data_IF_834860849637
#
_entry.id   IF_834860849637
#
_cell.length_a   1.000
_cell.length_b   1.000
_cell.length_c   1.000
_cell.angle_alpha   90.00
_cell.angle_beta   90.00
_cell.angle_gamma   90.00
#
_symmetry.space_group_name_H-M   'P 1'
#
loop_
_entity.id
_entity.type
_entity.pdbx_description
1 polymer ?
#
# COMPACT_ATOMS: atom_id res chain seq x y z
N UNK A 1 -46.00 18.45 -4.46
CA UNK A 1 -45.14 17.66 -3.37
C UNK A 1 -44.31 16.72 -4.50
N UNK A 2 -43.11 16.89 -3.63
CA UNK A 2 -42.24 16.41 -4.45
C UNK A 2 -42.24 14.63 -4.08
N UNK A 3 -42.25 13.35 -4.48
CA UNK A 3 -42.29 12.34 -3.84
C UNK A 3 -40.93 11.93 -2.90
N UNK A 4 -40.90 11.69 -1.65
CA UNK A 4 -39.99 11.47 -0.68
C UNK A 4 -39.05 9.95 -1.22
N UNK A 5 -37.62 10.38 -1.94
CA UNK A 5 -36.87 9.04 -2.35
C UNK A 5 -37.03 7.87 -1.31
N UNK A 6 -36.95 6.33 -1.40
CA UNK A 6 -37.42 5.63 -0.98
C UNK A 6 -35.65 5.58 -0.41
N UNK A 7 -35.44 5.85 0.99
CA UNK A 7 -34.04 5.27 1.83
C UNK A 7 -34.11 3.73 1.33
N UNK A 8 -33.08 3.53 0.78
CA UNK A 8 -32.56 1.55 0.68
C UNK A 8 -32.25 1.70 1.79
N UNK A 9 -32.69 1.07 3.01
CA UNK A 9 -31.72 -0.24 4.18
C UNK A 9 -31.34 -1.23 3.77
N UNK A 10 -30.06 -1.27 3.28
CA UNK A 10 -28.94 -2.10 3.25
C UNK A 10 -29.07 -3.11 3.91
N UNK A 11 -29.38 -4.40 4.16
CA UNK A 11 -29.09 -5.64 5.20
C UNK A 11 -27.36 -5.85 5.20
N UNK A 12 -27.14 -5.94 6.25
CA UNK A 12 -25.72 -5.98 7.36
C UNK A 12 -25.04 -6.78 6.53
N UNK A 13 -24.21 -6.69 5.45
CA UNK A 13 -23.37 -7.53 5.07
C UNK A 13 -22.67 -8.51 6.34
N UNK A 14 -22.72 -9.72 6.12
CA UNK A 14 -21.99 -10.77 7.17
C UNK A 14 -20.95 -11.24 6.40
N UNK A 15 -20.19 -11.27 7.02
CA UNK A 15 -18.45 -11.58 6.41
C UNK A 15 -17.97 -12.56 7.49
N UNK A 16 -17.42 -13.62 6.84
CA UNK A 16 -16.98 -14.98 7.04
C UNK A 16 -15.52 -14.93 6.82
N UNK A 17 -14.49 -15.86 7.39
CA UNK A 17 -12.86 -15.38 7.80
C UNK A 17 -12.80 -16.40 6.28
N UNK A 18 -12.05 -15.97 5.17
CA UNK A 18 -12.06 -17.04 4.34
C UNK A 18 -10.14 -17.38 4.58
N UNK A 19 -9.08 -16.48 5.08
CA UNK A 19 -7.72 -16.75 5.20
C UNK A 19 -6.89 -15.98 6.05
N UNK A 20 -6.14 -16.54 6.90
CA UNK A 20 -5.50 -15.47 7.77
C UNK A 20 -4.03 -15.78 6.93
N UNK A 21 -2.89 -14.77 6.83
CA UNK A 21 -1.80 -15.00 6.18
C UNK A 21 -1.11 -14.64 7.79
N UNK A 22 -0.27 -15.21 8.23
CA UNK A 22 0.94 -15.41 9.52
C UNK A 22 2.18 -15.43 9.20
N UNK A 23 2.98 -15.75 10.20
CA UNK A 23 4.54 -16.35 10.14
C UNK A 23 4.42 -17.60 9.70
N UNK A 24 3.50 -18.27 9.73
CA UNK A 24 3.39 -19.85 9.56
C UNK A 24 3.45 -19.91 7.67
N UNK A 25 2.47 -18.97 7.40
CA UNK A 25 2.45 -18.99 5.83
C UNK A 25 2.94 -17.72 5.12
N UNK A 26 2.81 -16.75 5.59
CA UNK A 26 3.00 -15.61 4.61
C UNK A 26 4.57 -15.35 3.33
N UNK A 27 5.48 -15.96 4.03
CA UNK A 27 6.68 -16.38 3.35
C UNK A 27 6.40 -18.03 1.63
N UNK A 28 5.21 -18.50 2.17
CA UNK A 28 5.25 -19.64 0.93
C UNK A 28 4.06 -19.17 0.43
N UNK A 29 3.28 -18.05 0.83
CA UNK A 29 1.76 -17.77 -0.31
C UNK A 29 2.25 -16.48 -1.09
N UNK A 30 2.86 -15.77 -0.43
CA UNK A 30 3.49 -14.69 -1.19
C UNK A 30 4.66 -14.66 -2.28
N UNK A 31 4.80 -14.30 -3.78
CA UNK A 31 5.48 -14.15 -4.40
C UNK A 31 6.66 -12.76 -4.34
N UNK A 32 8.12 -13.14 -4.43
CA UNK A 32 8.53 -12.36 -4.51
C UNK A 32 9.12 -11.38 -5.64
N UNK A 33 8.60 -10.46 -5.99
CA UNK A 33 9.19 -9.47 -7.36
C UNK A 33 10.37 -9.15 -7.16
N UNK A 34 10.92 -9.83 -8.65
CA UNK A 34 12.22 -9.62 -8.35
C UNK A 34 12.91 -9.18 -9.77
N UNK A 35 12.08 -8.82 -11.16
CA UNK A 35 12.06 -8.01 -11.94
C UNK A 35 12.37 -6.45 -12.15
N UNK A 36 12.82 -5.88 -12.53
CA UNK A 36 13.06 -4.37 -13.32
C UNK A 36 11.86 -4.35 -12.96
N UNK A 37 11.90 -2.95 -12.30
CA UNK A 37 10.71 -1.94 -11.63
C UNK A 37 10.35 -1.43 -12.99
N UNK A 38 9.30 -1.61 -13.40
CA UNK A 38 8.42 -0.69 -14.37
C UNK A 38 9.02 0.96 -14.85
N UNK A 39 8.50 1.14 -13.20
CA UNK A 39 8.28 2.61 -12.65
C UNK A 39 9.98 3.10 -13.62
N UNK A 40 11.04 3.07 -13.60
CA UNK A 40 12.39 3.49 -13.49
C UNK A 40 13.01 3.75 -12.41
N UNK A 41 12.41 3.14 -11.41
CA UNK A 41 12.53 3.97 -9.86
C UNK A 41 13.76 3.47 -9.01
N UNK A 42 14.36 4.51 -8.37
CA UNK A 42 16.13 4.23 -7.74
C UNK A 42 15.97 2.77 -6.89
N UNK A 43 15.17 1.87 -6.95
CA UNK A 43 15.02 0.75 -6.65
C UNK A 43 15.45 -0.63 -7.31
N UNK A 44 16.27 -1.99 -6.45
CA UNK A 44 16.32 -2.66 -6.90
C UNK A 44 15.36 -4.10 -6.34
N UNK A 45 14.38 -4.46 -6.66
CA UNK A 45 13.73 -5.50 -6.16
C UNK A 45 14.20 -6.77 -6.21
N UNK A 46 14.06 -6.98 -4.95
CA UNK A 46 15.50 -8.31 -4.49
C UNK A 46 14.48 -9.80 -4.73
N UNK A 47 14.64 -11.07 -5.26
CA UNK A 47 14.05 -12.29 -4.44
C UNK A 47 14.28 -13.02 -3.65
N UNK A 48 13.25 -13.66 -2.97
CA UNK A 48 13.14 -14.55 -1.70
C UNK A 48 14.63 -14.64 -0.92
N UNK A 49 15.33 -15.75 -1.90
CA UNK A 49 16.99 -16.05 -0.87
C UNK A 49 17.41 -15.03 -0.73
N UNK A 50 17.61 -14.16 -1.43
CA UNK A 50 18.59 -12.74 -1.25
C UNK A 50 17.86 -11.68 -0.25
N UNK A 51 16.41 -11.92 -0.02
CA UNK A 51 16.07 -11.13 0.59
C UNK A 51 15.88 -11.63 2.33
N UNK A 52 15.65 -13.21 2.14
CA UNK A 52 16.05 -13.81 3.63
C UNK A 52 17.23 -13.79 3.94
N UNK A 53 18.45 -14.45 2.79
CA UNK A 53 20.20 -13.98 3.39
C UNK A 53 21.12 -12.71 3.83
N UNK A 54 20.18 -11.41 3.34
CA UNK A 54 20.52 -9.66 3.42
C UNK A 54 19.88 -9.36 4.57
N UNK A 55 19.05 -10.67 5.02
CA UNK A 55 17.56 -9.87 6.48
C UNK A 55 17.17 -9.08 6.20
N UNK A 56 16.22 -8.99 4.80
CA UNK A 56 15.52 -7.84 4.35
C UNK A 56 13.83 -8.29 4.06
N UNK A 57 14.27 -9.99 4.76
CA UNK A 57 13.00 -10.48 4.66
C UNK A 57 13.16 -11.73 5.41
N UNK A 58 12.46 -11.54 7.22
CA UNK A 58 12.45 -12.76 8.10
C UNK A 58 11.36 -12.30 9.07
N UNK A 59 11.06 -13.42 9.58
CA UNK A 59 10.38 -13.62 11.07
C UNK A 59 11.28 -13.37 12.32
N UNK A 60 10.22 -12.18 12.73
CA UNK A 60 11.06 -11.48 13.43
C UNK A 60 10.22 -11.80 14.99
N UNK A 61 11.11 -11.95 16.37
CA UNK A 61 10.06 -11.65 17.74
C UNK A 61 9.70 -10.21 17.66
N UNK A 62 8.68 -9.95 17.98
CA UNK A 62 7.78 -8.83 18.73
C UNK A 62 8.12 -8.96 20.07
N UNK A 63 9.22 -7.41 20.06
CA UNK A 63 10.16 -6.79 21.54
C UNK A 63 9.44 -6.88 22.53
N UNK A 64 7.80 -6.78 22.86
CA UNK A 64 6.98 -6.23 23.54
C UNK A 64 5.86 -7.42 23.40
N UNK A 65 5.97 -8.84 23.05
CA UNK A 65 4.82 -9.71 23.37
C UNK A 65 5.72 -11.30 22.67
N UNK A 66 6.52 -11.80 22.34
CA UNK A 66 6.87 -13.17 22.29
C UNK A 66 6.12 -13.56 21.18
N UNK A 67 5.55 -13.18 20.27
CA UNK A 67 4.86 -13.14 19.04
C UNK A 67 5.79 -13.11 18.20
N UNK A 68 5.80 -13.97 16.71
CA UNK A 68 6.44 -13.55 15.70
C UNK A 68 5.90 -12.45 14.86
N UNK A 69 6.51 -11.78 14.34
CA UNK A 69 5.72 -10.76 12.99
C UNK A 69 6.57 -10.87 11.92
N UNK A 70 5.98 -11.12 10.84
CA UNK A 70 6.84 -10.62 9.38
C UNK A 70 7.19 -9.37 9.30
N UNK A 71 8.87 -9.38 9.13
CA UNK A 71 9.28 -8.25 8.58
C UNK A 71 9.97 -8.33 7.45
N UNK A 72 9.55 -7.00 6.39
CA UNK A 72 10.35 -6.66 5.13
C UNK A 72 10.27 -5.19 5.35
N UNK A 73 11.77 -5.06 4.68
CA UNK A 73 12.44 -3.81 4.57
C UNK A 73 13.35 -3.67 3.53
N UNK A 74 14.33 -2.59 3.64
CA UNK A 74 14.79 -2.32 2.09
C UNK A 74 16.70 -2.13 2.92
N UNK A 75 16.98 -2.25 1.80
CA UNK A 75 18.79 -2.16 2.52
C UNK A 75 19.47 -0.74 3.38
N UNK A 76 19.93 -0.61 4.68
CA UNK A 76 20.21 0.37 5.13
C UNK A 76 21.48 0.47 5.58
N UNK A 77 22.48 -0.65 4.85
CA UNK A 77 23.90 -0.26 5.59
C UNK A 77 24.74 0.06 3.74
N UNK A 78 24.40 -0.39 2.86
CA UNK A 78 24.89 -0.03 2.04
C UNK A 78 24.94 1.51 0.75
N UNK A 79 25.89 2.19 1.37
CA UNK A 79 26.25 3.31 0.10
C UNK A 79 26.12 2.84 -1.45
N UNK A 80 25.09 3.10 -2.20
CA UNK A 80 24.91 2.64 -3.22
C UNK A 80 25.00 3.96 -4.45
N UNK A 81 26.60 4.06 -4.72
CA UNK A 81 26.74 5.14 -5.86
C UNK A 81 26.10 5.13 -7.33
N UNK A 82 25.90 3.90 -7.65
CA UNK A 82 25.60 3.52 -8.62
C UNK A 82 25.04 2.13 -9.00
N UNK A 83 24.23 1.45 -8.07
CA UNK A 83 23.39 0.39 -8.03
C UNK A 83 21.90 0.92 -7.07
N UNK A 84 20.97 0.88 -7.73
CA UNK A 84 19.71 1.30 -7.10
C UNK A 84 19.23 0.63 -5.84
N UNK A 85 18.95 1.23 -4.80
CA UNK A 85 18.69 0.42 -3.34
C UNK A 85 17.86 -0.72 -3.64
N UNK A 86 18.51 -1.83 -2.57
CA UNK A 86 18.05 -2.98 -2.94
C UNK A 86 16.59 -2.60 -1.67
N UNK A 87 15.04 -3.56 -2.34
CA UNK A 87 14.42 -3.18 -1.24
C UNK A 87 13.44 -5.18 -2.29
N UNK A 88 12.25 -4.85 -1.24
CA UNK A 88 11.82 -6.05 -1.15
C UNK A 88 10.20 -5.88 -2.02
N UNK A 89 9.49 -5.97 -2.64
CA UNK A 89 8.30 -5.97 -3.12
C UNK A 89 7.49 -7.83 -3.27
N UNK A 90 6.62 -7.94 -2.33
CA UNK A 90 5.90 -8.99 -2.43
C UNK A 90 4.35 -8.45 -3.13
N UNK A 91 3.93 -9.75 -3.46
CA UNK A 91 2.47 -9.75 -4.44
C UNK A 91 2.01 -11.04 -4.48
N UNK A 92 0.90 -11.53 -4.17
CA UNK A 92 -0.05 -12.57 -4.42
C UNK A 92 -0.13 -13.29 -5.71
N UNK A 93 -0.10 -14.64 -6.22
CA UNK A 93 0.08 -15.10 -7.79
C UNK A 93 -1.43 -14.69 -8.54
N UNK A 94 -0.95 -14.94 -9.77
CA UNK A 94 -1.61 -14.31 -10.73
C UNK A 94 -1.75 -12.75 -11.21
N UNK A 95 -0.82 -12.43 -11.30
CA UNK A 95 -0.85 -11.05 -12.00
C UNK A 95 -0.42 -11.54 -13.61
N UNK A 96 -0.98 -9.94 -14.35
CA UNK A 96 -1.34 -9.08 -13.92
C UNK A 96 -3.22 -9.31 -14.34
N UNK A 97 -3.98 -8.09 -14.06
CA UNK A 97 -4.74 -6.90 -15.21
C UNK A 97 -5.56 -6.41 -14.37
N UNK A 98 -5.26 -4.92 -14.72
CA UNK A 98 -5.95 -3.28 -13.97
C UNK A 98 -6.41 -3.33 -13.03
N UNK A 99 -6.05 -2.05 -12.34
CA UNK A 99 -6.60 -1.07 -11.43
C UNK A 99 -6.07 -1.77 -10.17
N UNK A 100 -6.02 -0.09 -9.84
CA UNK A 100 -5.21 -0.30 -8.32
C UNK A 100 -5.86 0.20 -6.98
N UNK A 101 -5.75 -0.30 -6.06
CA UNK A 101 -6.19 0.16 -4.81
C UNK A 101 -5.06 0.72 -3.59
N UNK A 102 -5.13 1.51 -3.41
CA UNK A 102 -4.19 2.00 -2.33
C UNK A 102 -4.52 2.48 -1.09
N UNK A 103 -4.48 1.34 -0.37
CA UNK A 103 -5.03 1.42 1.05
C UNK A 103 -3.86 2.01 2.03
N UNK A 104 -2.54 2.06 1.91
CA UNK A 104 -1.74 2.68 2.82
C UNK A 104 -0.57 3.16 2.00
N UNK A 105 -0.40 4.18 1.45
CA UNK A 105 0.39 5.63 0.54
C UNK A 105 0.86 6.34 1.08
N UNK A 106 2.06 6.93 1.43
CA UNK A 106 2.53 8.07 1.24
C UNK A 106 4.24 8.58 0.20
N UNK A 107 4.75 9.55 0.56
CA UNK A 107 5.79 9.92 0.51
C UNK A 107 6.97 10.67 1.24
N UNK A 108 7.90 10.81 1.31
CA UNK A 108 8.78 11.47 1.92
C UNK A 108 8.48 12.05 3.24
N UNK A 109 8.73 12.94 3.71
CA UNK A 109 8.08 13.23 5.02
C UNK A 109 6.58 13.62 5.38
N UNK A 110 5.37 13.29 4.47
CA UNK A 110 4.17 13.19 4.87
C UNK A 110 3.87 11.85 6.52
N UNK A 111 3.00 12.57 6.34
CA UNK A 111 2.63 12.14 8.13
C UNK A 111 1.21 11.71 8.22
N UNK A 112 0.31 12.21 7.08
CA UNK A 112 -0.74 11.25 7.09
C UNK A 112 -1.10 10.28 5.66
N UNK A 113 -1.78 9.40 5.74
CA UNK A 113 -1.80 8.37 5.06
C UNK A 113 -2.42 8.92 3.93
N UNK A 114 -2.60 8.43 2.81
CA UNK A 114 -3.06 8.93 1.03
C UNK A 114 -3.71 7.58 0.63
N UNK A 115 -5.13 7.78 0.58
CA UNK A 115 -5.80 6.43 -0.30
C UNK A 115 -5.97 7.04 -1.58
N UNK A 116 -5.87 6.14 -2.67
CA UNK A 116 -5.97 6.15 -3.84
C UNK A 116 -6.25 5.08 -4.88
N UNK A 117 -7.42 5.63 -5.45
CA UNK A 117 -7.90 4.14 -6.49
C UNK A 117 -7.58 4.62 -7.93
N UNK A 118 -7.38 3.86 -8.82
CA UNK A 118 -7.29 4.03 -9.98
C UNK A 118 -8.02 3.48 -11.05
N UNK A 119 -9.27 3.99 -11.35
CA UNK A 119 -10.31 3.52 -12.19
C UNK A 119 -10.47 3.83 -13.32
N UNK A 120 -9.29 3.79 -14.35
CA UNK A 120 -9.16 4.31 -15.28
C UNK A 120 -10.11 5.52 -16.47
N UNK A 121 -10.72 5.29 -17.39
CA UNK A 121 -11.10 6.46 -18.10
C UNK A 121 -12.86 5.97 -17.57
N UNK A 122 -13.67 7.16 -17.31
CA UNK A 122 -15.00 7.33 -16.83
C UNK A 122 -15.61 7.01 -15.44
N UNK A 123 -14.93 6.97 -14.50
CA UNK A 123 -14.78 6.87 -13.66
C UNK A 123 -14.33 8.17 -12.27
N UNK A 124 -15.07 8.50 -11.83
CA UNK A 124 -14.60 9.75 -10.58
C UNK A 124 -15.09 8.97 -8.94
N UNK A 125 -14.24 9.70 -8.22
CA UNK A 125 -14.16 9.76 -6.97
C UNK A 125 -15.35 10.66 -6.61
N UNK A 126 -16.41 10.06 -5.86
CA UNK A 126 -17.13 10.92 -5.13
C UNK A 126 -17.02 10.67 -3.34
N UNK A 127 -17.44 11.71 -2.71
CA UNK A 127 -17.14 11.79 -1.04
C UNK A 127 -18.88 11.66 -0.59
N UNK A 128 -19.81 11.19 -1.33
CA UNK A 128 -20.94 10.58 -1.08
C UNK A 128 -21.02 9.69 -0.30
N UNK A 129 -21.23 9.98 0.80
CA UNK A 129 -21.41 8.70 2.33
C UNK A 129 -20.29 8.92 3.25
N UNK A 130 -19.46 9.59 2.82
CA UNK A 130 -18.42 9.86 3.42
C UNK A 130 -18.04 11.08 4.60
N UNK A 131 -17.79 11.17 5.67
CA UNK A 131 -17.33 12.30 6.44
C UNK A 131 -15.78 12.74 6.28
N UNK A 132 -16.60 14.25 5.04
CA UNK A 132 -15.04 15.20 5.39
C UNK A 132 -14.48 14.98 6.55
N UNK A 133 -12.98 15.00 6.12
CA UNK A 133 -12.41 14.95 7.48
C UNK A 133 -12.17 13.07 7.93
N UNK A 134 -12.34 12.31 7.36
CA UNK A 134 -11.53 10.93 7.69
C UNK A 134 -10.48 10.74 7.99
N UNK A 135 -9.46 11.43 8.35
CA UNK A 135 -8.39 11.12 8.80
C UNK A 135 -8.27 10.04 9.59
N UNK A 136 -6.68 9.15 9.14
CA UNK A 136 -6.63 7.70 10.38
C UNK A 136 -6.04 8.54 11.45
N UNK A 137 -6.74 9.20 12.67
CA UNK A 137 -6.73 10.19 13.57
C UNK A 137 -5.78 8.96 14.76
N UNK A 138 -5.38 7.80 14.93
CA UNK A 138 -4.17 6.79 15.16
C UNK A 138 -4.60 5.36 14.72
N UNK A 139 -3.24 4.91 14.61
CA UNK A 139 -2.83 3.75 13.67
C UNK A 139 -3.45 2.25 14.43
N UNK A 140 -4.43 2.11 14.15
CA UNK A 140 -5.49 1.36 14.48
C UNK A 140 -5.27 -0.16 13.89
N UNK A 141 -6.26 -1.32 14.19
CA UNK A 141 -6.40 -2.15 13.05
C UNK A 141 -6.95 -1.27 11.59
N UNK A 142 -6.32 -1.71 10.35
CA UNK A 142 -6.43 -1.26 9.11
C UNK A 142 -7.13 -2.21 8.45
N UNK A 143 -8.69 -1.76 8.33
CA UNK A 143 -9.61 -2.41 7.75
C UNK A 143 -9.95 -1.75 6.64
N UNK A 144 -9.91 -2.16 5.10
CA UNK A 144 -10.41 -1.85 4.13
C UNK A 144 -11.89 -3.04 3.87
N UNK A 145 -12.62 -2.05 3.37
CA UNK A 145 -14.28 -3.12 2.98
C UNK A 145 -14.87 -2.60 1.66
N UNK A 146 -15.42 -3.59 0.83
CA UNK A 146 -15.69 -3.40 -0.81
C UNK A 146 -17.16 -3.82 -0.31
N UNK A 147 -18.03 -3.32 -0.85
CA UNK A 147 -19.42 -3.52 -0.86
C UNK A 147 -20.61 -3.41 0.04
N UNK A 148 -19.75 -2.08 1.36
CA UNK A 148 -20.79 -1.75 1.47
C UNK A 148 -20.50 -2.29 3.47
N UNK A 149 -21.00 -1.32 4.58
CA UNK A 149 -21.40 -1.36 5.83
C UNK A 149 -21.23 -0.56 6.79
N UNK A 150 -22.36 -0.08 7.76
CA UNK A 150 -21.90 1.03 8.23
C UNK A 150 -20.51 1.10 9.34
N UNK A 151 -20.12 1.69 9.67
CA UNK A 151 -19.23 1.87 10.70
C UNK A 151 -17.04 1.18 10.61
N UNK A 152 -16.84 2.00 9.52
CA UNK A 152 -15.10 1.53 9.71
C UNK A 152 -14.10 2.33 9.10
N UNK A 153 -13.04 2.10 9.09
CA UNK A 153 -11.51 3.07 8.80
C UNK A 153 -12.11 3.52 7.47
N UNK A 154 -11.87 2.41 6.43
CA UNK A 154 -11.85 2.78 4.95
C UNK A 154 -13.30 1.83 4.31
N UNK A 155 -14.16 2.33 3.60
CA UNK A 155 -14.81 1.90 2.79
C UNK A 155 -14.95 2.12 1.17
N UNK A 156 -14.44 1.36 0.46
CA UNK A 156 -13.53 2.07 -0.68
C UNK A 156 -15.15 1.75 -1.59
N UNK A 157 -16.53 1.25 -1.58
CA UNK A 157 -17.23 1.66 -2.42
C UNK A 157 -18.37 2.99 -2.39
N UNK A 158 -18.27 3.98 -1.13
CA UNK A 158 -19.05 4.82 -1.36
C UNK A 158 -18.29 5.62 -2.32
N UNK A 159 -16.63 5.46 -2.64
CA UNK A 159 -16.10 6.37 -2.82
C UNK A 159 -15.71 6.27 -4.38
N UNK A 160 -16.88 5.20 -5.30
CA UNK A 160 -16.46 5.32 -6.57
C UNK A 160 -17.51 5.57 -7.56
N UNK A 161 -17.79 6.66 -8.62
CA UNK A 161 -18.93 6.72 -9.25
C UNK A 161 -18.44 6.97 -10.68
N UNK A 162 -19.11 6.17 -11.60
CA UNK A 162 -18.87 5.82 -13.12
C UNK A 162 -19.93 6.36 -13.65
N UNK A 163 -19.49 6.97 -14.76
CA UNK A 163 -20.18 7.84 -16.00
C UNK A 163 -21.67 6.88 -16.49
N UNK A 164 -21.29 5.60 -16.62
CA UNK A 164 -22.35 4.63 -16.58
C UNK A 164 -22.72 3.89 -15.34
N UNK A 165 -24.18 4.45 -14.80
CA UNK A 165 -24.06 3.84 -13.34
C UNK A 165 -24.47 2.17 -13.38
N UNK A 166 -24.67 1.49 -14.42
CA UNK A 166 -25.02 0.15 -14.59
C UNK A 166 -23.31 -0.23 -14.30
N UNK A 167 -22.75 0.37 -14.13
CA UNK A 167 -21.45 -0.44 -14.19
C UNK A 167 -20.78 0.05 -12.73
N UNK A 168 -20.58 -0.68 -12.02
CA UNK A 168 -20.11 -0.75 -10.10
C UNK A 168 -18.76 -1.03 -9.84
N UNK A 169 -18.68 -0.84 -9.30
CA UNK A 169 -17.14 -0.68 -7.97
C UNK A 169 -16.64 -2.35 -8.47
N UNK A 170 -17.48 -3.33 -8.10
CA UNK A 170 -17.14 -4.75 -8.43
C UNK A 170 -16.27 -5.16 -10.13
N UNK A 171 -17.26 -4.43 -11.03
CA UNK A 171 -17.27 -4.61 -12.49
C UNK A 171 -15.65 -3.83 -12.69
N UNK A 172 -14.88 -3.75 -11.66
CA UNK A 172 -13.37 -2.39 -12.22
C UNK A 172 -12.71 -3.20 -11.44
N UNK A 173 -12.67 -3.45 -10.34
CA UNK A 173 -12.09 -4.39 -9.42
C UNK A 173 -12.14 -5.64 -9.23
N UNK A 174 -11.64 -6.65 -10.25
CA UNK A 174 -11.92 -8.00 -9.85
C UNK A 174 -10.72 -8.89 -9.23
N UNK A 175 -10.66 -9.84 -8.72
CA UNK A 175 -9.72 -10.35 -8.22
C UNK A 175 -8.54 -9.67 -7.71
N UNK A 176 -8.23 -9.14 -7.25
CA UNK A 176 -7.35 -8.10 -6.39
C UNK A 176 -6.21 -9.02 -5.72
N UNK A 177 -5.13 -8.73 -6.47
CA UNK A 177 -4.20 -9.00 -5.58
C UNK A 177 -3.35 -8.06 -3.98
N UNK A 178 -3.09 -9.04 -3.10
CA UNK A 178 -2.13 -8.14 -2.05
C UNK A 178 -0.91 -7.55 -2.50
N UNK A 179 -0.95 -6.46 -2.78
CA UNK A 179 0.90 -6.10 -2.91
C UNK A 179 1.28 -5.24 -1.66
N UNK A 180 2.69 -5.39 -1.35
CA UNK A 180 3.31 -4.42 -0.35
C UNK A 180 4.64 -3.97 -1.00
N UNK A 181 5.11 -3.19 -1.26
CA UNK A 181 6.31 -2.82 -1.58
C UNK A 181 6.76 -1.19 -0.92
N UNK A 182 8.22 -1.72 -0.83
CA UNK A 182 9.07 -0.26 -0.54
C UNK A 182 9.27 0.64 -1.86
N UNK A 183 9.46 1.63 -2.03
CA UNK A 183 10.01 1.89 -3.49
C UNK A 183 10.23 3.25 -3.28
N UNK A 184 11.33 3.69 -4.04
CA UNK A 184 11.67 5.24 -4.27
C UNK A 184 11.49 5.92 -5.74
N UNK A 185 9.88 5.61 -5.48
CA UNK A 185 9.26 6.23 -7.00
C UNK A 185 9.94 7.08 -7.46
N UNK A 186 10.29 6.91 -8.86
CA UNK A 186 10.74 8.49 -9.82
C UNK A 186 9.76 9.16 -10.12
N UNK A 187 8.34 8.96 -10.27
CA UNK A 187 7.56 10.06 -10.90
C UNK A 187 6.35 10.45 -9.70
N UNK A 188 6.82 10.54 -8.91
CA UNK A 188 6.23 10.99 -7.84
C UNK A 188 7.14 11.12 -6.35
N UNK A 189 7.63 10.16 -5.68
CA UNK A 189 8.39 10.54 -4.29
C UNK A 189 9.92 11.48 -4.55
N UNK A 190 10.36 11.04 -6.12
CA UNK A 190 11.44 11.70 -6.16
C UNK A 190 11.87 12.28 -7.46
N UNK A 191 10.26 12.95 -7.84
CA UNK A 191 10.12 13.61 -8.68
C UNK A 191 11.32 15.44 -8.12
N UNK A 192 11.32 16.07 -8.97
CA UNK A 192 11.60 17.59 -8.79
C UNK A 192 10.79 18.51 -8.21
N UNK A 193 9.40 17.63 -8.93
CA UNK A 193 8.00 18.84 -8.08
C UNK A 193 8.02 18.32 -6.54
N UNK A 194 7.90 17.03 -5.91
CA UNK A 194 7.73 16.84 -5.29
C UNK A 194 8.77 17.07 -3.52
N UNK A 195 10.36 16.58 -4.76
CA UNK A 195 11.35 16.28 -3.81
C UNK A 195 12.07 17.71 -3.29
N UNK A 196 11.53 18.85 -4.34
CA UNK A 196 12.61 20.07 -3.97
C UNK A 196 11.40 20.70 -3.63
N UNK A 197 10.10 20.99 -3.51
CA UNK A 197 9.24 21.64 -2.97
C UNK A 197 9.12 21.28 -1.46
N UNK A 198 9.61 20.39 -1.29
CA UNK A 198 9.28 19.41 0.29
C UNK A 198 10.43 20.74 1.21
N UNK A 199 10.26 21.16 1.82
CA UNK A 199 11.47 21.97 2.79
C UNK A 199 12.39 21.32 3.46
N UNK A 200 12.14 19.96 4.23
CA UNK A 200 13.00 18.78 4.92
C UNK A 200 13.62 18.32 3.78
N UNK A 201 12.99 17.88 2.84
CA UNK A 201 14.17 16.89 1.74
C UNK A 201 14.90 18.05 0.73
N UNK A 202 14.40 18.53 0.41
CA UNK A 202 15.05 19.89 -0.34
C UNK A 202 16.25 19.91 0.35
N UNK A 203 16.48 20.25 1.63
CA UNK A 203 17.61 20.50 2.36
C UNK A 203 18.47 19.25 3.02
N UNK A 204 18.26 18.27 2.74
CA UNK A 204 18.90 16.80 2.74
C UNK A 204 20.08 16.95 1.22
N UNK A 205 19.33 17.27 0.10
CA UNK A 205 20.46 17.02 -1.48
C UNK A 205 19.45 17.58 -2.14
N UNK A 206 20.16 18.36 -3.10
CA UNK A 206 19.58 19.12 -4.35
C UNK A 206 18.81 18.08 -5.32
N UNK A 207 19.16 16.57 -5.20
CA UNK A 207 18.48 15.42 -6.39
C UNK A 207 18.99 14.37 -5.26
N UNK A 208 17.14 14.00 -4.86
CA UNK A 208 16.54 12.80 -4.15
C UNK A 208 17.43 11.79 -4.24
N UNK A 209 17.62 11.16 -5.85
CA UNK A 209 18.59 9.93 -6.37
C UNK A 209 19.99 10.05 -5.38
N UNK A 210 20.53 11.08 -5.00
CA UNK A 210 21.56 11.02 -4.64
C UNK A 210 21.69 11.14 -3.36
N UNK A 211 20.84 11.44 -2.31
CA UNK A 211 20.38 11.47 -1.29
C UNK A 211 19.93 9.95 -0.85
N UNK A 212 19.42 9.36 -1.45
CA UNK A 212 18.92 7.88 -1.53
C UNK A 212 20.70 7.12 -1.64
N UNK A 213 21.04 7.17 -2.81
CA UNK A 213 22.56 6.71 -2.85
C UNK A 213 23.16 6.69 -1.60
N UNK A 214 23.24 7.80 -0.90
CA UNK A 214 24.86 8.13 -0.38
C UNK A 214 24.63 7.90 1.45
N UNK A 215 23.02 7.81 1.65
CA UNK A 215 22.76 7.80 3.42
C UNK A 215 21.96 6.72 3.45
N UNK A 216 22.13 5.68 3.80
CA UNK A 216 21.98 4.36 3.77
C UNK A 216 21.42 4.00 5.11
N UNK A 217 21.74 4.81 5.81
CA UNK A 217 21.39 4.57 7.79
C UNK A 217 19.81 5.79 7.58
N UNK A 218 19.58 6.68 6.59
CA UNK A 218 18.12 7.01 6.67
C UNK A 218 16.84 6.41 6.57
N UNK A 219 16.79 4.89 5.90
CA UNK A 219 16.18 4.42 5.81
C UNK A 219 15.82 3.02 7.04
N UNK A 220 16.69 3.22 8.03
CA UNK A 220 16.98 2.04 9.50
C UNK A 220 15.31 1.96 9.78
N UNK A 221 14.34 2.83 9.22
CA UNK A 221 12.52 2.81 9.59
C UNK A 221 11.81 2.58 8.49
N UNK A 222 12.13 2.45 7.48
CA UNK A 222 10.94 2.01 6.27
C UNK A 222 11.46 0.29 6.20
N UNK A 223 10.71 -0.09 7.09
CA UNK A 223 10.54 -1.66 7.71
C UNK A 223 9.06 -1.44 7.02
N UNK A 224 8.06 -2.66 6.64
CA UNK A 224 6.43 -3.32 7.58
C UNK A 224 6.91 -4.12 8.63
N UNK A 225 6.33 -3.88 9.60
CA UNK A 225 6.27 -5.23 10.75
C UNK A 225 4.43 -5.86 10.49
N UNK A 226 4.60 -7.17 10.19
CA UNK A 226 2.85 -7.78 9.71
C UNK A 226 3.14 -8.40 10.96
N UNK A 227 1.81 -8.53 11.88
CA UNK A 227 1.50 -9.33 12.87
C UNK A 227 0.61 -10.23 12.04
N UNK A 228 -0.22 -10.26 11.63
CA UNK A 228 -1.35 -10.95 10.29
C UNK A 228 -1.70 -10.10 9.41
N UNK A 229 -2.36 -10.66 8.00
CA UNK A 229 -3.49 -9.97 7.05
C UNK A 229 -4.91 -11.20 7.20
N UNK A 230 -5.95 -10.65 7.72
CA UNK A 230 -7.46 -11.53 7.66
C UNK A 230 -7.96 -11.08 6.18
N UNK A 231 -8.58 -11.61 5.35
CA UNK A 231 -9.38 -11.81 4.86
C UNK A 231 -10.78 -12.70 4.45
N UNK A 232 -11.64 -11.36 4.42
CA UNK A 232 -12.98 -12.29 4.64
C UNK A 232 -13.74 -12.36 3.12
N UNK A 233 -14.66 -12.79 3.35
CA UNK A 233 -16.06 -12.86 2.10
C UNK A 233 -17.20 -13.30 2.78
#
# INVERSE_FOLDING_TARGET
MIPVSLVRTFAPTQYSLSITYDTINFFTLFNFFNEKDPTNSFIKYIGFKTAISGGLASDRPQSDQGRFTIYVGVNTTTVSPASSRKSVHFFRPNWPISREIDIIKGVNTQVHNTITLHTGSSCYIINEGTLESTTLLKWGLLTARFNGGSSYNIDVTGHVVCADRAVTIDTYFINNNLVFNTTFYRDWASSAEIWNTNLKCSTLSSNCNNYIAANPAAFNKAYWLINSIKIFN
#
